data_IF_083371736971
#
_entry.id   IF_083371736971
#
_cell.length_a   1.000
_cell.length_b   1.000
_cell.length_c   1.000
_cell.angle_alpha   90.00
_cell.angle_beta   90.00
_cell.angle_gamma   90.00
#
_symmetry.space_group_name_H-M   'P 1'
#
loop_
_entity.id
_entity.type
_entity.pdbx_description
1 polymer ?
#
# COMPACT_ATOMS: atom_id res chain seq x y z
N UNK A 1 -10.02 -6.90 -7.50
CA UNK A 1 -10.38 -5.77 -6.72
C UNK A 1 -9.76 -5.83 -5.49
N UNK A 2 -8.57 -4.61 -5.39
CA UNK A 2 -7.20 -4.66 -4.64
C UNK A 2 -7.96 -3.70 -3.39
N UNK A 3 -8.91 -3.09 -3.45
CA UNK A 3 -9.71 -2.72 -2.25
C UNK A 3 -9.70 -3.57 -1.19
N UNK A 4 -11.02 -4.50 -1.96
CA UNK A 4 -11.27 -5.97 -1.00
C UNK A 4 -10.01 -6.26 -0.34
N UNK A 5 -9.11 -7.00 -0.90
CA UNK A 5 -8.02 -7.56 -0.87
C UNK A 5 -7.22 -6.97 0.17
N UNK A 6 -6.74 -5.88 0.47
CA UNK A 6 -5.88 -4.71 1.14
C UNK A 6 -6.85 -4.87 2.44
N UNK A 7 -8.24 -5.00 2.49
CA UNK A 7 -9.25 -4.76 3.93
C UNK A 7 -9.18 -6.53 4.26
N UNK A 8 -9.03 -7.35 3.67
CA UNK A 8 -8.89 -8.82 4.19
C UNK A 8 -7.80 -9.05 5.38
N UNK A 9 -6.86 -8.37 4.10
CA UNK A 9 -4.86 -8.44 4.70
C UNK A 9 -5.52 -7.81 5.99
N UNK A 10 -5.92 -6.53 5.88
CA UNK A 10 -5.45 -5.94 7.46
C UNK A 10 -6.58 -6.40 8.60
N UNK A 11 -7.71 -7.54 7.93
CA UNK A 11 -8.26 -7.32 9.26
C UNK A 11 -7.54 -8.87 9.75
N UNK A 12 -6.57 -9.43 8.85
CA UNK A 12 -5.63 -10.34 9.57
C UNK A 12 -4.86 -9.86 10.47
N UNK A 13 -4.23 -9.20 9.99
CA UNK A 13 -3.31 -8.30 11.14
C UNK A 13 -2.41 -9.15 11.60
N UNK A 14 -2.07 -10.30 11.00
CA UNK A 14 -1.61 -11.28 11.90
C UNK A 14 -0.05 -11.27 12.00
N UNK A 15 0.67 -11.27 12.66
CA UNK A 15 2.31 -10.86 13.23
C UNK A 15 2.93 -10.74 11.98
N UNK A 16 2.75 -9.50 11.42
CA UNK A 16 3.85 -9.06 10.69
C UNK A 16 4.93 -8.68 11.04
N UNK A 17 6.04 -9.55 10.94
CA UNK A 17 7.56 -9.07 11.91
C UNK A 17 7.84 -7.83 10.61
N UNK A 18 7.71 -7.80 9.74
CA UNK A 18 8.29 -7.12 8.97
C UNK A 18 7.87 -6.21 8.26
N UNK A 19 7.54 -4.88 8.66
CA UNK A 19 6.95 -3.80 8.11
C UNK A 19 6.60 -3.48 6.87
N UNK A 20 6.25 -3.57 6.21
CA UNK A 20 5.84 -3.34 4.75
C UNK A 20 5.91 -1.71 4.36
N UNK A 21 5.78 -1.54 4.96
CA UNK A 21 5.93 0.22 5.00
C UNK A 21 7.56 0.66 5.22
N UNK A 22 8.67 0.17 5.97
CA UNK A 22 9.51 0.11 6.19
C UNK A 22 10.37 -0.50 4.56
N UNK A 23 9.85 -1.34 4.01
CA UNK A 23 10.44 -2.44 3.38
C UNK A 23 10.58 -1.34 1.31
N UNK A 24 9.26 -1.15 1.52
CA UNK A 24 9.04 -0.41 0.41
C UNK A 24 9.54 0.98 0.03
N UNK A 25 9.58 1.87 1.01
CA UNK A 25 10.31 3.23 1.25
C UNK A 25 11.72 3.12 0.81
N UNK A 26 12.03 1.75 1.54
CA UNK A 26 13.52 1.58 1.00
C UNK A 26 13.85 0.95 -0.24
N UNK A 27 13.19 0.27 -0.80
CA UNK A 27 13.63 -0.55 -1.84
C UNK A 27 12.74 0.14 -2.96
N UNK A 28 11.59 1.09 -2.95
CA UNK A 28 10.73 1.26 -3.78
C UNK A 28 10.61 2.20 -3.73
N UNK A 29 11.16 3.45 -3.59
CA UNK A 29 10.73 4.58 -3.08
C UNK A 29 10.02 5.61 -3.61
N UNK A 30 9.93 5.39 -5.26
CA UNK A 30 9.17 6.16 -6.15
C UNK A 30 8.27 5.12 -5.71
N UNK A 31 8.11 4.16 -5.84
CA UNK A 31 6.31 3.55 -6.03
C UNK A 31 5.70 3.97 -4.73
N UNK A 32 6.67 4.04 -3.75
CA UNK A 32 6.25 4.40 -2.28
C UNK A 32 5.33 5.55 -2.39
N UNK A 33 5.77 6.71 -3.25
CA UNK A 33 5.73 8.40 -3.04
C UNK A 33 4.40 8.12 -3.99
N UNK A 34 4.13 7.39 -4.96
CA UNK A 34 3.14 7.39 -5.69
C UNK A 34 1.69 6.97 -4.45
N UNK A 35 2.19 5.90 -4.00
CA UNK A 35 1.66 5.05 -3.50
C UNK A 35 0.60 5.83 -2.38
N UNK A 36 1.61 6.57 -1.84
CA UNK A 36 0.64 7.55 -0.81
C UNK A 36 0.15 8.52 -1.50
N UNK A 37 0.09 9.50 -2.78
CA UNK A 37 -0.61 9.90 -3.48
C UNK A 37 -2.01 9.23 -3.87
N UNK A 38 -1.34 8.14 -4.45
CA UNK A 38 -3.26 7.69 -4.48
C UNK A 38 -3.55 6.95 -3.56
N UNK A 39 -3.32 6.33 -1.95
CA UNK A 39 -3.74 6.47 -0.93
C UNK A 39 -4.63 7.66 -0.19
N UNK A 40 -3.72 8.81 -0.38
CA UNK A 40 -4.62 10.44 -0.22
C UNK A 40 -6.04 10.43 -0.65
N UNK A 41 -5.40 10.02 -2.05
CA UNK A 41 -7.31 10.26 -2.75
C UNK A 41 -8.14 9.89 -2.75
N UNK A 42 -7.87 8.15 -2.45
CA UNK A 42 -8.86 7.32 -2.38
C UNK A 42 -9.49 7.71 -0.64
N UNK A 43 -8.66 7.73 0.48
CA UNK A 43 -9.18 7.99 1.84
C UNK A 43 -9.88 9.19 1.35
N UNK A 44 -10.19 10.24 0.80
CA UNK A 44 -11.16 11.57 0.30
C UNK A 44 -12.09 10.82 -0.18
N UNK A 45 -12.08 9.96 -0.92
CA UNK A 45 -13.21 8.75 -1.22
C UNK A 45 -14.07 8.34 -0.51
N UNK A 46 -13.43 7.73 0.12
CA UNK A 46 -14.45 6.65 0.77
C UNK A 46 -13.99 7.30 2.14
N UNK A 47 -13.87 8.46 2.65
CA UNK A 47 -13.96 9.09 3.80
C UNK A 47 -13.31 8.17 5.29
N UNK A 48 -12.44 7.17 4.67
CA UNK A 48 -11.66 6.14 5.76
C UNK A 48 -9.92 6.63 5.50
N UNK A 49 -9.29 6.43 6.40
CA UNK A 49 -7.46 6.48 6.51
C UNK A 49 -7.26 5.46 6.87
N UNK A 50 -6.25 5.24 5.64
CA UNK A 50 -5.80 4.07 5.12
C UNK A 50 -4.30 3.86 5.64
N UNK A 51 -4.02 2.79 5.83
CA UNK A 51 -2.92 2.92 7.11
C UNK A 51 -1.60 2.88 6.31
N UNK A 52 -0.56 3.09 6.61
CA UNK A 52 1.05 2.80 6.23
C UNK A 52 1.13 1.45 5.91
N UNK A 53 0.32 0.33 6.25
CA UNK A 53 0.68 -0.92 6.09
C UNK A 53 0.33 -1.24 4.38
N UNK A 54 -1.37 -0.93 4.57
CA UNK A 54 -1.96 -0.64 3.09
C UNK A 54 -1.31 -0.11 2.23
N UNK A 55 -0.27 1.34 2.80
CA UNK A 55 0.00 1.87 1.34
C UNK A 55 1.29 1.69 0.96
N UNK A 56 2.31 0.24 1.95
CA UNK A 56 3.11 -0.63 1.45
C UNK A 56 2.62 -1.64 0.58
N UNK A 57 1.35 -1.95 0.52
CA UNK A 57 0.88 -3.05 -0.27
C UNK A 57 0.62 -2.29 -1.71
N UNK A 58 0.25 -1.22 -1.37
CA UNK A 58 0.00 -0.48 -3.01
C UNK A 58 1.37 -0.27 -3.40
N UNK A 59 2.34 -0.06 -2.78
CA UNK A 59 3.55 0.69 -3.52
C UNK A 59 3.69 -0.76 -3.66
N UNK A 60 3.95 -1.60 -4.22
CA UNK A 60 4.55 -3.43 -4.30
C UNK A 60 3.98 -3.45 -5.72
N UNK A 61 2.47 -2.95 -5.84
CA UNK A 61 1.57 -3.07 -6.73
C UNK A 61 2.16 -2.14 -7.48
N UNK A 62 2.43 -1.14 -7.35
CA UNK A 62 2.51 -0.21 -8.33
C UNK A 62 4.33 -0.35 -8.92
N UNK A 63 4.89 -1.03 -8.25
CA UNK A 63 6.22 -0.98 -8.47
C UNK A 63 6.21 -2.26 -9.65
N UNK A 64 5.31 -3.15 -9.30
CA UNK A 64 5.22 -4.50 -10.16
C UNK A 64 4.41 -4.17 -11.95
N UNK A 65 3.72 -3.00 -11.92
CA UNK A 65 3.18 -2.03 -12.97
C UNK A 65 4.71 -1.93 -13.16
N UNK A 66 5.28 -1.22 -12.87
CA UNK A 66 6.30 -0.35 -13.81
C UNK A 66 7.09 -1.03 -14.12
N UNK A 67 7.43 -2.09 -13.59
CA UNK A 67 8.51 -3.35 -13.93
C UNK A 67 8.06 -3.94 -15.63
N UNK A 68 6.37 -4.70 -14.73
CA UNK A 68 5.86 -4.95 -16.55
C UNK A 68 5.98 -3.99 -17.41
N UNK A 69 6.04 -2.73 -17.62
CA UNK A 69 5.68 -1.70 -18.76
C UNK A 69 7.02 -1.85 -19.75
#
# INVERSE_FOLDING_TARGET
NHIKFLMVRFDRKEDVQVSMTDYTKEKFPESYAVACRVADYIEKLILEKISDEEIGYLAIHIERIRQSV
#
